data_IF_870422788323
#
_entry.id   IF_870422788323
#
_cell.length_a   1.000
_cell.length_b   1.000
_cell.length_c   1.000
_cell.angle_alpha   90.00
_cell.angle_beta   90.00
_cell.angle_gamma   90.00
#
_symmetry.space_group_name_H-M   'P 1'
#
loop_
_entity.id
_entity.type
_entity.pdbx_description
1 polymer ?
#
# COMPACT_ATOMS: atom_id res chain seq x y z
N UNK A 1 37.38 14.56 -41.66
CA UNK A 1 36.18 15.02 -40.91
C UNK A 1 34.91 14.16 -40.76
N UNK A 2 34.50 13.39 -39.67
CA UNK A 2 33.36 12.55 -39.37
C UNK A 2 32.62 13.86 -38.95
N UNK A 3 30.66 13.61 -39.99
CA UNK A 3 30.29 14.64 -39.16
C UNK A 3 29.41 13.91 -38.42
N UNK A 4 29.02 14.51 -36.74
CA UNK A 4 28.00 14.22 -36.13
C UNK A 4 26.69 14.22 -35.92
N UNK A 5 25.94 13.06 -36.61
CA UNK A 5 24.49 13.26 -36.77
C UNK A 5 24.11 13.54 -35.69
N UNK A 6 23.31 14.70 -34.92
CA UNK A 6 22.82 14.67 -33.84
C UNK A 6 21.22 14.75 -34.11
N UNK A 7 21.02 13.26 -33.39
CA UNK A 7 19.56 13.14 -33.37
C UNK A 7 19.02 13.72 -31.85
N UNK A 8 18.28 14.63 -31.88
CA UNK A 8 17.39 15.36 -31.53
C UNK A 8 16.17 14.28 -31.22
N UNK A 9 16.25 14.35 -30.07
CA UNK A 9 15.53 13.38 -29.45
C UNK A 9 13.70 14.18 -29.34
N UNK A 10 12.96 14.06 -30.14
CA UNK A 10 11.92 14.74 -29.60
C UNK A 10 11.34 13.91 -28.41
N UNK A 11 10.74 14.59 -27.06
CA UNK A 11 10.22 14.04 -26.42
C UNK A 11 9.08 14.81 -26.17
N UNK A 12 8.62 13.78 -26.79
CA UNK A 12 6.81 13.34 -27.10
C UNK A 12 6.17 13.32 -25.67
N UNK A 13 5.59 14.55 -25.90
CA UNK A 13 5.07 15.06 -24.11
C UNK A 13 3.32 14.49 -24.31
N UNK A 14 3.61 13.39 -23.81
CA UNK A 14 2.33 12.52 -23.53
C UNK A 14 1.22 13.38 -22.89
N UNK A 15 0.44 14.27 -23.33
CA UNK A 15 -0.72 14.92 -22.82
C UNK A 15 -1.62 14.33 -21.85
N UNK A 16 -1.30 14.33 -20.66
CA UNK A 16 -2.39 13.37 -19.57
C UNK A 16 -3.26 13.97 -19.73
N UNK A 17 -4.20 12.78 -19.97
CA UNK A 17 -5.58 12.99 -20.05
C UNK A 17 -6.32 13.29 -18.77
N UNK A 18 -6.92 14.16 -18.57
CA UNK A 18 -7.83 14.41 -17.23
C UNK A 18 -8.88 13.30 -17.56
N UNK A 19 -9.00 12.73 -16.36
CA UNK A 19 -9.55 11.34 -15.79
C UNK A 19 -10.96 11.90 -15.47
N UNK A 20 -12.43 11.22 -15.33
CA UNK A 20 -13.46 11.86 -14.62
C UNK A 20 -13.11 11.18 -13.14
N UNK A 21 -13.41 12.13 -12.10
CA UNK A 21 -13.52 11.98 -10.71
C UNK A 21 -14.66 11.15 -10.37
N UNK A 22 -15.18 10.38 -10.99
CA UNK A 22 -16.28 9.49 -10.58
C UNK A 22 -16.21 8.07 -11.10
N UNK A 23 -14.93 7.49 -11.65
CA UNK A 23 -14.99 6.26 -12.43
C UNK A 23 -15.72 5.75 -13.48
N UNK A 24 -15.97 6.49 -14.11
CA UNK A 24 -16.66 6.06 -15.34
C UNK A 24 -15.52 6.01 -16.85
N UNK A 25 -14.83 6.78 -16.38
CA UNK A 25 -13.47 6.66 -17.70
C UNK A 25 -13.04 5.32 -18.30
N UNK A 26 -13.79 4.48 -17.40
CA UNK A 26 -13.29 3.51 -18.02
C UNK A 26 -14.38 2.50 -19.26
N UNK A 27 -15.67 3.02 -19.56
CA UNK A 27 -16.55 2.95 -20.44
C UNK A 27 -15.68 3.80 -21.76
N UNK A 28 -15.05 4.59 -22.08
CA UNK A 28 -14.11 4.99 -23.26
C UNK A 28 -13.14 3.63 -23.47
N UNK A 29 -12.99 2.93 -22.46
CA UNK A 29 -12.01 1.51 -22.87
C UNK A 29 -12.92 0.90 -23.44
N UNK A 30 -13.99 0.21 -22.59
CA UNK A 30 -14.51 -0.23 -23.00
C UNK A 30 -16.32 -0.20 -22.66
N UNK A 31 -16.86 0.02 -23.40
CA UNK A 31 -18.02 0.27 -23.94
C UNK A 31 -19.28 -0.87 -23.35
N UNK A 32 -18.73 -2.30 -23.28
CA UNK A 32 -19.79 -3.33 -22.40
C UNK A 32 -19.92 -3.04 -21.06
N UNK A 33 -18.99 -1.51 -20.46
CA UNK A 33 -19.01 -1.44 -19.00
C UNK A 33 -20.52 -0.17 -19.21
N UNK A 34 -20.84 0.04 -20.41
CA UNK A 34 -21.88 1.30 -19.59
C UNK A 34 -23.13 0.64 -19.22
N UNK A 35 -23.78 -0.43 -18.94
CA UNK A 35 -24.71 -0.94 -18.44
C UNK A 35 -24.60 -0.84 -16.55
N UNK A 36 -22.78 -0.59 -16.53
CA UNK A 36 -22.49 -1.09 -15.04
C UNK A 36 -22.11 0.08 -14.51
N UNK A 37 -22.19 1.24 -15.14
CA UNK A 37 -22.05 2.71 -14.90
C UNK A 37 -22.13 3.00 -13.17
N UNK A 38 -23.31 2.68 -12.57
CA UNK A 38 -23.80 3.23 -11.39
C UNK A 38 -22.65 2.24 -10.65
N UNK A 39 -22.02 0.69 -10.76
CA UNK A 39 -21.31 0.03 -10.35
C UNK A 39 -20.12 0.48 -10.36
N UNK A 40 -19.65 1.51 -10.97
CA UNK A 40 -18.48 1.94 -11.10
C UNK A 40 -18.22 3.11 -10.51
N UNK A 41 -19.02 4.04 -10.76
CA UNK A 41 -19.45 5.44 -9.23
C UNK A 41 -19.43 4.55 -8.21
N UNK A 42 -20.30 3.72 -7.85
CA UNK A 42 -20.39 2.93 -6.05
C UNK A 42 -18.80 2.59 -5.78
N UNK A 43 -17.81 1.94 -6.87
CA UNK A 43 -16.64 1.46 -6.55
C UNK A 43 -15.40 2.79 -6.32
N UNK A 44 -16.11 3.74 -7.21
CA UNK A 44 -14.90 5.22 -7.12
C UNK A 44 -15.34 5.71 -5.21
N UNK A 45 -16.71 5.26 -4.89
CA UNK A 45 -16.84 6.24 -4.46
C UNK A 45 -16.48 5.10 -2.75
N UNK A 46 -16.36 4.29 -2.75
CA UNK A 46 -16.26 3.21 -1.78
C UNK A 46 -14.12 3.82 -1.70
N UNK A 47 -13.41 3.43 -3.05
CA UNK A 47 -12.40 3.56 -3.01
C UNK A 47 -12.43 5.06 -2.21
N UNK A 48 -12.68 6.30 -2.35
CA UNK A 48 -12.92 7.42 -1.56
C UNK A 48 -12.47 7.06 -0.18
N UNK A 49 -14.34 6.65 0.22
CA UNK A 49 -13.75 6.33 1.53
C UNK A 49 -12.97 5.94 2.30
N UNK A 50 -12.81 4.45 1.65
CA UNK A 50 -11.49 4.05 2.10
C UNK A 50 -10.11 4.69 2.36
N UNK A 51 -9.96 5.40 1.14
CA UNK A 51 -8.68 6.24 1.01
C UNK A 51 -8.82 7.21 2.22
N UNK A 52 -9.83 7.96 2.12
CA UNK A 52 -9.77 8.53 3.36
C UNK A 52 -9.56 8.40 4.62
N UNK A 53 -10.22 7.21 4.93
CA UNK A 53 -10.36 6.68 6.37
C UNK A 53 -8.81 6.52 6.91
N UNK A 54 -7.99 5.40 5.96
CA UNK A 54 -6.59 5.59 5.80
C UNK A 54 -5.84 6.94 5.73
N UNK A 55 -6.15 7.74 5.04
CA UNK A 55 -5.30 8.86 5.07
C UNK A 55 -5.64 9.49 6.68
N UNK A 56 -7.08 9.75 6.84
CA UNK A 56 -7.03 10.01 8.41
C UNK A 56 -6.41 9.53 9.82
N UNK A 57 -6.11 8.05 9.48
CA UNK A 57 -5.79 6.87 10.66
C UNK A 57 -4.04 7.64 10.26
N UNK A 58 -3.28 7.61 9.22
CA UNK A 58 -2.03 7.64 9.03
C UNK A 58 -1.47 8.61 8.55
N UNK A 59 -2.41 9.92 8.49
CA UNK A 59 -1.33 10.64 7.19
C UNK A 59 -1.45 10.64 6.23
N UNK A 60 -1.13 9.76 5.57
CA UNK A 60 -1.13 9.41 4.08
C UNK A 60 -1.02 8.16 3.80
N UNK A 61 -1.42 7.73 2.33
CA UNK A 61 -1.29 6.30 2.43
C UNK A 61 -0.15 5.71 2.02
N UNK A 62 0.86 6.94 1.44
CA UNK A 62 2.75 6.17 1.68
C UNK A 62 2.77 5.91 3.43
N UNK A 63 2.48 6.59 4.24
CA UNK A 63 2.28 6.54 5.60
C UNK A 63 2.03 4.97 6.44
N UNK A 64 0.78 5.22 5.47
CA UNK A 64 0.34 3.95 6.04
C UNK A 64 1.12 2.38 5.00
N UNK A 65 1.20 2.71 3.99
CA UNK A 65 2.25 1.40 3.44
C UNK A 65 3.78 1.24 4.12
N UNK A 66 4.07 2.32 4.57
CA UNK A 66 5.19 2.03 5.52
C UNK A 66 5.19 1.56 7.13
N UNK A 67 4.02 1.22 7.72
CA UNK A 67 3.79 0.51 8.98
C UNK A 67 4.23 -0.72 9.09
N UNK A 68 4.31 -1.28 7.86
CA UNK A 68 5.44 -2.47 8.02
C UNK A 68 6.46 -2.16 8.88
N UNK A 69 7.22 -1.10 8.97
CA UNK A 69 8.31 -0.72 9.21
C UNK A 69 8.26 -1.66 10.89
N UNK A 70 7.03 -0.90 11.46
CA UNK A 70 6.85 -1.04 13.21
C UNK A 70 6.58 -2.49 13.58
N UNK A 71 6.44 -3.52 12.68
CA UNK A 71 6.11 -4.63 12.90
C UNK A 71 7.46 -5.42 13.11
N UNK A 72 7.44 -6.92 13.59
CA UNK A 72 8.86 -7.43 13.65
C UNK A 72 9.75 -6.92 14.75
N UNK A 73 11.11 -7.36 14.69
CA UNK A 73 12.42 -7.12 15.50
C UNK A 73 12.77 -5.66 15.69
N UNK A 74 12.37 -5.10 16.56
CA UNK A 74 13.05 -3.31 16.56
C UNK A 74 14.12 -3.67 17.78
N UNK A 75 15.45 -3.01 18.07
CA UNK A 75 16.16 -2.89 19.03
C UNK A 75 16.24 -1.21 19.45
N UNK A 76 16.37 -1.53 21.08
CA UNK A 76 15.93 -0.01 21.71
C UNK A 76 17.18 0.49 21.83
N UNK A 77 17.15 1.46 22.21
CA UNK A 77 19.05 2.28 22.72
C UNK A 77 19.45 1.87 23.63
N UNK A 78 18.68 0.74 24.70
CA UNK A 78 18.91 0.67 25.63
C UNK A 78 19.31 -1.17 25.82
N UNK A 79 18.97 -1.64 24.23
CA UNK A 79 19.86 -2.98 24.02
C UNK A 79 18.41 -3.44 24.38
N UNK A 80 17.59 -2.88 24.37
CA UNK A 80 16.43 -4.40 24.59
C UNK A 80 15.76 -4.37 23.12
N UNK A 81 15.53 -5.67 22.84
CA UNK A 81 14.67 -6.28 21.74
C UNK A 81 13.43 -6.19 21.67
N UNK A 82 12.60 -5.52 21.12
CA UNK A 82 10.90 -5.32 21.08
C UNK A 82 10.58 -6.12 19.72
N UNK A 83 9.79 -7.08 20.11
CA UNK A 83 8.94 -7.63 18.77
C UNK A 83 7.44 -7.67 18.87
N UNK A 84 6.92 -7.16 17.82
CA UNK A 84 5.47 -6.23 17.65
C UNK A 84 5.38 -7.12 15.82
N UNK A 85 3.64 -7.58 16.30
CA UNK A 85 3.01 -8.39 15.61
C UNK A 85 1.81 -8.08 14.93
N UNK A 86 1.27 -8.07 14.24
CA UNK A 86 -0.71 -8.05 13.77
C UNK A 86 -0.97 -8.73 13.63
N UNK A 87 -1.92 -9.57 14.60
CA UNK A 87 -3.01 -10.69 14.54
C UNK A 87 -4.17 -10.66 15.06
N UNK A 88 -5.11 -10.48 14.45
CA UNK A 88 -6.01 -9.56 15.23
C UNK A 88 -7.11 -11.02 15.68
N UNK A 89 -6.78 -11.99 14.80
CA UNK A 89 -7.47 -13.10 15.47
C UNK A 89 -6.81 -14.14 15.92
N UNK A 90 -6.02 -13.73 16.89
CA UNK A 90 -5.36 -14.72 17.41
C UNK A 90 -5.92 -15.05 18.84
N UNK A 91 -5.70 -16.11 19.26
CA UNK A 91 -6.30 -16.26 20.64
C UNK A 91 -5.01 -16.40 21.77
N UNK A 92 -4.11 -16.72 21.07
CA UNK A 92 -2.72 -17.55 21.96
C UNK A 92 -1.39 -16.65 21.12
N UNK A 93 -0.31 -16.56 21.45
CA UNK A 93 0.89 -16.41 21.05
C UNK A 93 1.90 -16.51 21.83
N UNK A 94 2.81 -16.94 21.22
CA UNK A 94 4.53 -17.29 22.07
C UNK A 94 5.32 -16.71 21.03
N UNK A 95 6.48 -15.83 21.38
CA UNK A 95 7.97 -16.47 20.97
C UNK A 95 8.83 -17.70 21.25
N UNK A 96 9.11 -18.19 20.22
CA UNK A 96 10.09 -19.36 20.87
C UNK A 96 11.48 -19.42 19.84
N UNK A 97 12.09 -20.24 20.40
CA UNK A 97 13.69 -20.28 19.89
C UNK A 97 14.31 -21.00 21.07
N UNK A 98 15.90 -20.57 20.49
CA UNK A 98 17.10 -21.19 20.78
C UNK A 98 17.05 -20.31 22.55
N UNK A 99 16.74 -19.09 22.72
CA UNK A 99 16.79 -18.40 23.82
C UNK A 99 15.71 -18.91 24.83
N UNK A 100 14.82 -19.63 24.70
CA UNK A 100 14.27 -19.94 25.58
C UNK A 100 13.29 -21.86 25.23
N UNK A 101 14.78 -22.41 24.51
CA UNK A 101 14.62 -23.92 24.15
C UNK A 101 13.25 -24.47 23.20
N UNK A 102 12.73 -23.75 22.72
CA UNK A 102 11.29 -23.20 21.82
C UNK A 102 10.21 -23.92 22.47
N UNK A 103 10.18 -23.01 24.04
CA UNK A 103 8.93 -23.48 25.10
C UNK A 103 7.88 -22.34 24.77
N UNK A 104 6.69 -22.68 23.90
CA UNK A 104 5.66 -22.01 23.57
C UNK A 104 5.08 -21.38 24.75
N UNK A 105 5.58 -22.08 26.06
CA UNK A 105 4.76 -21.46 27.33
C UNK A 105 5.75 -20.19 27.84
N UNK A 106 6.70 -20.13 27.84
CA UNK A 106 7.84 -19.53 28.47
C UNK A 106 7.80 -18.12 28.66
N UNK A 107 7.77 -18.03 26.91
CA UNK A 107 7.43 -16.41 26.21
C UNK A 107 6.15 -15.75 26.07
N UNK A 108 5.22 -16.09 26.42
CA UNK A 108 3.60 -15.27 25.83
C UNK A 108 3.66 -14.14 25.30
N UNK A 109 3.11 -13.93 24.09
CA UNK A 109 3.05 -11.94 23.98
C UNK A 109 1.62 -11.59 24.27
#
# INVERSE_FOLDING_TARGET
>A
MREVHDTKDEKKTEETKAYSKDGTDLIEIDEMLKPHEGHLRYRWEKFLEVKGAIEKASGSLSAFADGYKEYGFSKKEDETIVYKEWMPACNHAALVGDFNGWNGEATPM
#
